data_IF_453423452994
#
_entry.id   IF_453423452994
#
_cell.length_a   1.000
_cell.length_b   1.000
_cell.length_c   1.000
_cell.angle_alpha   90.00
_cell.angle_beta   90.00
_cell.angle_gamma   90.00
#
_symmetry.space_group_name_H-M   'P 1'
#
loop_
_entity.id
_entity.type
_entity.pdbx_description
1 polymer ?
#
# COMPACT_ATOMS: atom_id res chain seq x y z
N UNK A 1 47.67 4.71 -42.68
CA UNK A 1 45.97 5.34 -42.62
C UNK A 1 44.85 5.01 -42.71
N UNK A 2 43.65 4.10 -41.87
CA UNK A 2 42.29 3.93 -42.54
C UNK A 2 42.18 3.17 -41.00
N UNK A 3 40.85 3.75 -40.32
CA UNK A 3 40.85 3.01 -39.05
C UNK A 3 39.33 2.01 -39.88
N UNK A 4 39.18 0.75 -38.81
CA UNK A 4 37.71 0.13 -37.90
C UNK A 4 36.95 -0.35 -39.21
N UNK A 5 36.50 -1.65 -38.91
CA UNK A 5 34.96 -1.34 -38.16
C UNK A 5 34.46 -2.98 -37.33
N UNK A 6 33.72 -2.89 -36.24
CA UNK A 6 33.36 -3.99 -35.88
C UNK A 6 33.51 -5.14 -35.66
N UNK A 7 33.55 -5.62 -34.02
CA UNK A 7 32.72 -6.06 -32.73
C UNK A 7 31.65 -7.16 -33.60
N UNK A 8 32.12 -8.44 -32.80
CA UNK A 8 31.98 -9.19 -32.93
C UNK A 8 32.35 -10.57 -31.75
N UNK A 9 31.77 -10.96 -30.62
CA UNK A 9 32.12 -12.07 -29.51
C UNK A 9 32.98 -12.08 -29.03
N UNK A 10 33.16 -12.15 -27.66
CA UNK A 10 33.74 -13.26 -26.87
C UNK A 10 33.30 -13.27 -25.71
N UNK A 11 32.20 -13.88 -25.27
CA UNK A 11 31.81 -13.58 -23.70
C UNK A 11 31.74 -15.43 -23.52
N UNK A 12 32.46 -15.45 -22.85
CA UNK A 12 32.84 -16.71 -21.86
C UNK A 12 34.27 -17.12 -20.86
N UNK A 13 33.53 -17.47 -20.13
CA UNK A 13 34.70 -18.12 -18.68
C UNK A 13 35.44 -16.69 -18.55
N UNK A 14 35.57 -16.38 -17.25
CA UNK A 14 36.78 -17.31 -15.78
C UNK A 14 36.60 -16.04 -14.82
N UNK A 15 35.96 -16.79 -13.46
CA UNK A 15 36.10 -15.81 -12.10
C UNK A 15 35.12 -16.58 -10.95
N UNK A 16 35.72 -17.70 -10.81
CA UNK A 16 35.16 -18.55 -9.63
C UNK A 16 36.16 -17.87 -8.64
N UNK A 17 35.47 -16.63 -7.60
CA UNK A 17 35.48 -16.54 -6.44
C UNK A 17 34.78 -17.63 -5.41
N UNK A 18 35.72 -17.22 -4.28
CA UNK A 18 35.63 -17.96 -3.31
C UNK A 18 34.44 -16.78 -2.29
N UNK A 19 32.99 -17.45 -2.13
CA UNK A 19 32.06 -16.99 -1.03
C UNK A 19 32.55 -17.12 0.22
N UNK A 20 33.41 -15.68 0.48
CA UNK A 20 33.68 -15.43 1.93
C UNK A 20 32.39 -14.55 2.64
N UNK A 21 31.48 -15.50 3.38
CA UNK A 21 30.93 -14.70 3.91
C UNK A 21 30.69 -13.51 4.34
N UNK A 22 29.80 -12.68 3.86
CA UNK A 22 29.87 -11.50 4.16
C UNK A 22 28.93 -11.61 5.94
N UNK A 23 30.20 -10.69 6.73
CA UNK A 23 29.57 -10.42 8.14
C UNK A 23 28.30 -10.08 8.33
N UNK A 24 27.56 -10.72 8.67
CA UNK A 24 26.02 -10.64 9.36
C UNK A 24 26.00 -9.56 10.18
N UNK A 25 25.99 -8.42 10.52
CA UNK A 25 26.11 -6.76 11.48
C UNK A 25 24.17 -7.65 12.09
N UNK A 26 24.74 -7.27 13.35
CA UNK A 26 23.47 -7.50 14.38
C UNK A 26 22.79 -6.29 14.10
N UNK A 27 20.92 -6.39 13.46
CA UNK A 27 20.47 -5.63 13.16
C UNK A 27 19.82 -4.15 14.17
N UNK A 28 20.10 -3.13 14.07
CA UNK A 28 19.14 -1.73 14.54
C UNK A 28 18.06 -2.16 14.60
N UNK A 29 17.09 -1.93 15.28
CA UNK A 29 15.65 -1.97 15.02
C UNK A 29 14.85 -1.60 13.42
N UNK A 30 13.61 -2.00 13.38
CA UNK A 30 13.38 -1.67 12.09
C UNK A 30 13.42 -0.07 11.55
N UNK A 31 13.60 1.07 10.85
CA UNK A 31 13.84 1.97 10.42
C UNK A 31 12.19 2.78 10.18
N UNK A 32 11.40 1.61 9.81
CA UNK A 32 9.95 1.44 9.35
C UNK A 32 8.78 2.01 10.76
N UNK A 33 8.18 3.20 10.36
CA UNK A 33 6.89 3.35 11.67
C UNK A 33 5.91 2.33 11.35
N UNK A 34 5.55 2.01 9.67
CA UNK A 34 3.81 1.16 9.84
C UNK A 34 4.82 -0.34 9.60
N UNK A 35 4.43 -1.68 10.59
CA UNK A 35 4.52 -2.85 10.31
C UNK A 35 2.84 -3.53 10.46
N UNK A 36 2.45 -4.02 9.58
CA UNK A 36 1.42 -4.64 9.68
C UNK A 36 0.44 -5.67 8.46
N UNK A 37 -0.36 -5.90 9.13
CA UNK A 37 -1.59 -6.65 7.91
C UNK A 37 -2.67 -5.81 7.57
N UNK A 38 -2.68 -6.01 5.97
CA UNK A 38 -3.64 -5.13 5.45
C UNK A 38 -4.90 -6.24 5.17
N UNK A 39 -5.98 -5.88 5.43
CA UNK A 39 -6.85 -6.69 5.15
C UNK A 39 -8.17 -6.48 4.41
N UNK A 40 -8.55 -6.93 3.18
CA UNK A 40 -9.34 -6.31 2.38
C UNK A 40 -11.04 -6.56 2.47
N UNK A 41 -11.32 -5.27 2.64
CA UNK A 41 -12.82 -5.67 3.66
C UNK A 41 -14.02 -4.28 3.32
N UNK A 42 -15.06 -4.61 2.16
CA UNK A 42 -15.96 -3.97 1.97
C UNK A 42 -16.38 -4.07 0.46
N UNK A 43 -17.79 -4.70 0.30
CA UNK A 43 -18.70 -4.80 -0.79
C UNK A 43 -19.87 -3.47 -0.91
N UNK A 44 -19.36 -2.81 -1.57
CA UNK A 44 -20.65 -1.27 -1.81
C UNK A 44 -21.82 -1.73 -2.18
N UNK A 45 -23.02 -0.98 -1.92
CA UNK A 45 -24.33 -1.29 -2.22
C UNK A 45 -25.09 -0.59 -3.52
N UNK A 46 -25.96 -1.62 -4.12
CA UNK A 46 -25.98 -1.56 -5.38
C UNK A 46 -26.50 -0.26 -6.19
N UNK A 47 -27.36 0.80 -5.29
CA UNK A 47 -27.57 2.29 -6.24
C UNK A 47 -28.36 3.03 -5.25
N UNK A 48 -27.73 2.97 -3.78
CA UNK A 48 -28.01 3.80 -2.75
C UNK A 48 -26.96 3.93 -1.96
N UNK A 49 -26.13 5.19 -1.46
CA UNK A 49 -25.06 5.45 -0.81
C UNK A 49 -25.67 6.66 0.31
N UNK A 50 -25.19 6.41 1.84
CA UNK A 50 -24.37 5.26 2.45
C UNK A 50 -24.75 3.78 2.08
N UNK A 51 -26.28 3.76 1.55
CA UNK A 51 -27.16 2.53 1.99
C UNK A 51 -27.45 2.41 3.22
N UNK A 52 -27.97 1.36 3.88
CA UNK A 52 -28.39 0.90 5.02
C UNK A 52 -27.42 -0.57 5.39
N UNK A 53 -27.18 -0.51 6.32
CA UNK A 53 -26.38 -1.94 6.67
C UNK A 53 -27.33 -2.91 7.19
N UNK A 54 -27.15 -4.71 6.39
CA UNK A 54 -27.89 -5.64 6.37
C UNK A 54 -29.29 -4.89 5.55
N UNK A 55 -29.33 -4.36 4.58
CA UNK A 55 -29.97 -4.41 3.39
C UNK A 55 -29.47 -3.91 1.92
N UNK A 56 -28.86 -2.99 1.83
CA UNK A 56 -27.75 -2.43 0.71
C UNK A 56 -26.71 -2.63 0.73
N UNK A 57 -26.09 -3.12 1.92
CA UNK A 57 -24.63 -3.62 1.87
C UNK A 57 -24.58 -4.42 3.18
N UNK A 58 -23.97 -5.68 2.86
CA UNK A 58 -23.49 -6.28 4.32
C UNK A 58 -21.81 -6.16 4.08
N UNK A 59 -21.26 -5.73 5.91
CA UNK A 59 -19.72 -5.88 6.40
C UNK A 59 -20.00 -7.37 6.09
N UNK A 60 -18.33 -7.96 5.71
CA UNK A 60 -17.86 -8.97 6.37
C UNK A 60 -18.52 -8.77 8.31
N UNK A 61 -18.99 -9.80 8.96
CA UNK A 61 -19.63 -9.89 10.05
C UNK A 61 -18.97 -9.26 11.00
N UNK A 62 -19.34 -7.78 11.76
CA UNK A 62 -18.23 -6.67 12.09
C UNK A 62 -18.00 -7.38 13.53
N UNK A 63 -18.19 -8.30 14.11
CA UNK A 63 -17.82 -9.15 14.56
C UNK A 63 -16.18 -10.12 15.07
N UNK A 64 -16.19 -10.13 13.45
CA UNK A 64 -15.32 -10.46 12.37
C UNK A 64 -14.05 -9.60 12.61
N UNK A 65 -14.83 -8.42 11.85
CA UNK A 65 -13.92 -7.33 11.42
C UNK A 65 -12.87 -7.01 12.59
N UNK A 66 -13.58 -6.28 13.51
CA UNK A 66 -13.26 -6.31 14.62
C UNK A 66 -12.80 -6.91 15.70
N UNK A 67 -12.83 -8.48 15.60
CA UNK A 67 -11.51 -9.38 15.88
C UNK A 67 -10.39 -9.12 15.32
N UNK A 68 -10.30 -9.39 13.75
CA UNK A 68 -8.96 -9.60 13.15
C UNK A 68 -8.33 -7.99 13.17
N UNK A 69 -9.12 -6.56 13.49
CA UNK A 69 -8.46 -5.23 13.52
C UNK A 69 -7.81 -5.52 14.98
N UNK A 70 -8.69 -6.21 16.05
CA UNK A 70 -8.07 -6.34 17.76
C UNK A 70 -6.91 -7.20 17.43
N UNK A 71 -7.04 -8.44 16.97
CA UNK A 71 -5.92 -9.45 16.94
C UNK A 71 -4.55 -8.61 16.49
N UNK A 72 -4.51 -7.97 15.30
CA UNK A 72 -3.46 -7.17 14.97
C UNK A 72 -3.03 -6.30 15.97
N UNK A 73 -4.08 -5.17 16.74
CA UNK A 73 -3.88 -4.11 17.17
C UNK A 73 -3.37 -4.64 18.96
N UNK A 74 -3.92 -5.38 19.34
CA UNK A 74 -3.79 -5.65 20.51
C UNK A 74 -1.76 -6.66 21.18
N UNK A 75 -1.36 -6.91 19.65
CA UNK A 75 0.04 -7.05 19.71
C UNK A 75 0.81 -5.78 20.09
N UNK A 76 0.36 -4.54 19.43
CA UNK A 76 0.68 -3.12 19.55
C UNK A 76 1.30 -3.05 18.06
N UNK A 77 0.24 -3.52 16.75
CA UNK A 77 1.04 -3.53 15.40
C UNK A 77 -0.03 -2.31 14.97
N UNK A 78 0.10 -1.71 13.88
CA UNK A 78 -0.88 -1.30 12.99
C UNK A 78 -1.79 -2.27 12.35
N UNK A 79 -3.11 -2.03 12.10
CA UNK A 79 -4.27 -2.64 11.55
C UNK A 79 -4.96 -1.78 10.33
N UNK A 80 -5.19 -2.21 9.00
CA UNK A 80 -5.80 -1.04 8.28
C UNK A 80 -6.98 -1.34 7.86
N UNK A 81 -7.94 -0.51 8.12
CA UNK A 81 -8.81 -0.76 7.34
C UNK A 81 -9.37 -0.62 5.56
N UNK A 82 -9.12 -1.27 4.54
CA UNK A 82 -9.03 -1.23 3.01
C UNK A 82 -10.28 -1.83 2.69
N UNK A 83 -11.54 -0.56 2.28
CA UNK A 83 -12.12 -1.16 1.04
C UNK A 83 -11.70 -1.29 -0.23
N UNK A 84 -11.45 -2.46 -0.78
CA UNK A 84 -10.52 -3.30 -1.28
C UNK A 84 -11.41 -3.12 -2.74
N UNK A 85 -11.57 -1.96 -3.43
CA UNK A 85 -12.75 -1.89 -3.82
C UNK A 85 -12.73 -1.44 -5.58
N UNK A 86 -11.20 -1.08 -5.86
CA UNK A 86 -10.57 -0.24 -7.19
C UNK A 86 -11.63 1.11 -7.22
N UNK A 87 -11.94 2.10 -6.52
CA UNK A 87 -12.61 2.90 -6.56
C UNK A 87 -14.11 3.14 -7.07
N UNK A 88 -14.94 1.41 -6.73
CA UNK A 88 -16.29 0.90 -7.51
C UNK A 88 -17.13 0.47 -6.58
N UNK A 89 -18.24 0.35 -7.12
CA UNK A 89 -19.08 -0.41 -6.21
C UNK A 89 -20.39 -1.24 -7.05
N UNK A 90 -20.05 -2.69 -7.07
CA UNK A 90 -20.87 -3.38 -8.45
C UNK A 90 -19.91 -2.86 -9.28
N UNK A 91 -18.64 -3.38 -9.90
CA UNK A 91 -18.23 -2.63 -10.76
C UNK A 91 -18.52 -0.98 -11.37
N UNK A 92 -19.38 -0.35 -10.61
CA UNK A 92 -19.72 0.88 -11.43
C UNK A 92 -18.69 1.98 -10.52
N UNK A 93 -18.19 3.08 -11.47
CA UNK A 93 -17.20 3.98 -10.55
C UNK A 93 -18.06 4.79 -9.92
N UNK A 94 -17.89 4.86 -8.61
CA UNK A 94 -18.12 5.97 -7.89
C UNK A 94 -17.90 6.97 -7.62
N UNK A 95 -19.19 7.65 -8.16
CA UNK A 95 -19.26 9.09 -8.37
C UNK A 95 -20.18 9.81 -7.48
N UNK A 96 -20.72 9.41 -6.64
CA UNK A 96 -21.00 10.28 -5.52
C UNK A 96 -20.09 10.20 -4.17
N UNK A 97 -19.30 11.35 -4.27
CA UNK A 97 -18.54 11.92 -3.09
C UNK A 97 -19.32 11.72 -1.86
N UNK A 98 -20.57 12.52 -1.95
CA UNK A 98 -21.11 12.68 -0.80
C UNK A 98 -21.69 11.47 0.18
N UNK A 99 -21.99 10.29 -0.50
CA UNK A 99 -21.89 8.87 -0.16
C UNK A 99 -21.19 8.17 0.23
N UNK A 100 -20.08 8.92 -0.69
CA UNK A 100 -18.91 7.73 -0.36
C UNK A 100 -18.26 8.69 1.39
N UNK A 101 -18.11 9.62 1.36
CA UNK A 101 -18.02 10.38 2.66
C UNK A 101 -19.42 10.01 3.74
N UNK A 102 -20.25 9.90 3.13
CA UNK A 102 -21.41 9.32 4.49
C UNK A 102 -20.62 7.58 5.22
N UNK A 103 -20.45 6.96 3.87
CA UNK A 103 -20.03 5.55 3.96
C UNK A 103 -18.87 5.41 5.40
N UNK A 104 -17.48 6.56 4.91
CA UNK A 104 -16.90 6.81 5.64
C UNK A 104 -16.96 7.44 7.17
N UNK A 105 -17.89 8.11 7.67
CA UNK A 105 -18.84 8.66 8.54
C UNK A 105 -19.25 7.19 8.91
N UNK A 106 -19.92 6.62 8.34
CA UNK A 106 -20.30 5.44 9.62
C UNK A 106 -19.22 4.01 10.12
N UNK A 107 -18.08 4.40 9.00
CA UNK A 107 -17.05 3.14 9.43
C UNK A 107 -16.39 3.37 10.84
N UNK A 108 -15.84 4.59 10.35
CA UNK A 108 -14.82 5.09 11.13
C UNK A 108 -15.40 5.42 13.22
N UNK A 109 -16.45 5.65 13.25
CA UNK A 109 -16.83 5.73 14.37
C UNK A 109 -16.57 4.09 14.62
N UNK A 110 -16.28 3.51 14.70
CA UNK A 110 -16.08 2.02 14.94
C UNK A 110 -14.81 1.41 15.73
N UNK A 111 -13.91 2.26 15.18
CA UNK A 111 -12.43 2.47 15.54
C UNK A 111 -11.57 3.81 15.60
N UNK A 112 -12.68 4.81 15.93
CA UNK A 112 -12.24 6.13 16.21
C UNK A 112 -11.47 5.64 17.70
N UNK A 113 -11.44 5.22 18.35
CA UNK A 113 -10.95 5.19 20.00
C UNK A 113 -9.25 4.30 19.97
N UNK A 114 -9.20 3.47 18.71
CA UNK A 114 -8.14 2.56 18.70
C UNK A 114 -6.72 3.86 17.62
N UNK A 115 -6.31 4.09 18.36
CA UNK A 115 -5.43 4.87 17.61
C UNK A 115 -4.16 3.98 16.37
N UNK A 116 -4.01 2.34 16.59
CA UNK A 116 -3.14 1.73 15.77
C UNK A 116 -4.36 1.01 14.79
N UNK A 117 -5.42 1.92 14.76
CA UNK A 117 -6.06 1.31 13.03
C UNK A 117 -5.51 2.47 12.01
N UNK A 118 -5.03 2.20 10.94
CA UNK A 118 -5.28 2.74 10.17
C UNK A 118 -6.71 2.96 9.06
N UNK A 119 -7.47 4.13 8.48
CA UNK A 119 -7.69 4.24 7.40
C UNK A 119 -7.34 4.21 6.02
N UNK A 120 -7.62 3.18 5.15
CA UNK A 120 -7.41 3.35 3.55
C UNK A 120 -8.46 3.84 3.08
N UNK A 121 -8.28 4.87 2.10
CA UNK A 121 -9.44 5.24 1.68
C UNK A 121 -9.92 4.18 0.65
N UNK A 122 -9.30 3.49 -0.43
CA UNK A 122 -9.77 2.67 -1.22
C UNK A 122 -8.71 1.88 -1.74
N UNK A 123 -8.68 0.54 -1.80
CA UNK A 123 -7.55 0.19 -3.00
C UNK A 123 -8.07 0.41 -4.21
N UNK A 124 -6.48 0.45 -4.77
CA UNK A 124 -6.35 0.46 -6.03
C UNK A 124 -7.35 1.27 -7.14
N UNK A 125 -7.81 2.77 -7.00
CA UNK A 125 -8.25 3.40 -7.97
C UNK A 125 -7.58 3.12 -9.57
N UNK A 126 -8.61 3.05 -10.50
CA UNK A 126 -8.18 3.02 -11.72
C UNK A 126 -8.78 3.47 -12.70
N UNK A 127 -8.25 3.50 -13.91
CA UNK A 127 -9.10 3.96 -15.14
C UNK A 127 -10.64 5.10 -15.04
N UNK A 128 -10.23 6.08 -13.85
CA UNK A 128 -10.86 6.97 -13.36
C UNK A 128 -10.64 8.47 -13.93
N UNK A 129 -11.57 9.42 -13.75
CA UNK A 129 -11.31 10.52 -14.03
C UNK A 129 -9.74 11.02 -12.72
N UNK A 130 -8.94 12.04 -12.82
CA UNK A 130 -8.13 12.01 -11.71
C UNK A 130 -8.95 12.99 -10.74
N UNK A 131 -9.84 14.24 -11.09
CA UNK A 131 -10.45 14.87 -10.41
C UNK A 131 -11.50 14.46 -9.35
N UNK A 132 -12.13 13.40 -9.72
CA UNK A 132 -12.82 12.33 -9.12
C UNK A 132 -12.09 11.71 -8.05
N UNK A 133 -10.95 10.84 -8.19
CA UNK A 133 -10.63 10.30 -7.41
C UNK A 133 -9.76 11.57 -6.35
N UNK A 134 -9.22 12.12 -6.55
CA UNK A 134 -9.16 13.51 -5.39
C UNK A 134 -10.10 13.81 -4.83
N UNK A 135 -11.42 13.94 -5.39
CA UNK A 135 -12.84 14.60 -4.77
C UNK A 135 -13.24 13.01 -3.55
N UNK A 136 -12.69 11.98 -4.14
CA UNK A 136 -13.44 10.54 -3.03
C UNK A 136 -12.24 10.75 -2.00
N UNK A 137 -11.13 10.90 -2.26
CA UNK A 137 -10.10 10.59 -1.17
C UNK A 137 -10.29 12.20 -0.40
N UNK A 138 -10.66 13.05 -0.90
CA UNK A 138 -11.33 14.03 0.61
C UNK A 138 -12.43 13.71 1.37
N UNK A 139 -13.60 13.92 0.39
CA UNK A 139 -14.36 13.04 0.87
C UNK A 139 -14.38 11.92 2.13
N UNK A 140 -13.28 10.80 1.88
CA UNK A 140 -13.15 9.87 2.92
C UNK A 140 -12.14 10.91 4.04
N UNK A 141 -11.30 11.36 3.93
CA UNK A 141 -11.01 12.29 5.17
C UNK A 141 -11.89 12.36 5.75
N UNK A 142 -12.16 13.32 5.26
CA UNK A 142 -13.74 14.39 5.89
C UNK A 142 -14.70 13.90 6.51
N UNK A 143 -15.06 12.27 6.31
CA UNK A 143 -15.88 11.77 7.09
C UNK A 143 -15.36 10.98 8.07
N UNK A 144 -14.06 10.10 7.56
CA UNK A 144 -13.29 9.97 8.94
C UNK A 144 -13.02 10.92 9.96
N UNK A 145 -12.99 11.69 9.61
CA UNK A 145 -12.57 13.41 10.80
C UNK A 145 -13.68 13.60 11.60
N UNK A 146 -14.77 13.49 10.28
CA UNK A 146 -16.16 14.49 10.81
C UNK A 146 -16.76 13.11 12.01
N UNK A 147 -16.56 11.88 11.70
CA UNK A 147 -16.57 10.84 12.96
C UNK A 147 -16.01 10.41 14.13
N UNK A 148 -14.88 11.79 14.43
CA UNK A 148 -14.44 12.02 15.62
C UNK A 148 -13.06 11.19 15.78
N UNK A 149 -12.52 10.48 14.52
CA UNK A 149 -11.30 9.64 14.65
C UNK A 149 -10.26 10.25 14.22
N UNK A 150 -9.70 10.99 15.69
CA UNK A 150 -8.58 11.82 15.13
C UNK A 150 -7.02 11.55 15.57
N UNK A 151 -6.94 10.49 15.88
CA UNK A 151 -5.33 9.83 16.46
C UNK A 151 -5.50 8.53 15.05
N UNK A 152 -5.79 8.61 14.63
CA UNK A 152 -5.74 7.22 13.12
C UNK A 152 -4.73 8.38 12.02
N UNK A 153 -3.99 7.42 11.35
CA UNK A 153 -3.43 7.40 10.16
C UNK A 153 -4.69 7.72 8.73
N UNK A 154 -3.96 7.83 7.82
CA UNK A 154 -5.74 7.98 6.53
C UNK A 154 -4.42 7.97 5.90
N UNK A 155 -4.38 6.81 4.94
CA UNK A 155 -3.74 5.94 3.76
C UNK A 155 -4.52 6.81 2.68
N UNK A 156 -4.26 6.96 1.44
CA UNK A 156 -4.50 7.64 0.47
C UNK A 156 -3.99 7.19 -1.08
N UNK A 157 -4.48 6.56 -2.07
CA UNK A 157 -4.16 5.86 -3.22
C UNK A 157 -4.08 6.72 -4.35
N UNK A 158 -3.13 6.64 -5.25
CA UNK A 158 -3.37 7.61 -6.20
C UNK A 158 -4.19 6.63 -7.27
N UNK A 159 -4.54 6.74 -8.72
CA UNK A 159 -5.11 6.62 -9.68
C UNK A 159 -4.03 5.60 -10.66
N UNK A 160 -4.54 4.84 -11.62
CA UNK A 160 -3.56 4.24 -12.01
C UNK A 160 -3.25 2.39 -11.24
N UNK A 161 -3.95 2.31 -10.40
CA UNK A 161 -3.66 0.83 -9.71
C UNK A 161 -2.61 1.45 -8.37
N UNK A 162 -2.61 3.14 -8.10
CA UNK A 162 -1.83 3.24 -7.54
C UNK A 162 -0.47 2.88 -7.42
N UNK A 163 0.45 3.00 -8.68
CA UNK A 163 1.39 2.05 -9.14
C UNK A 163 2.62 3.09 -9.14
N UNK A 164 3.57 2.87 -8.30
CA UNK A 164 4.59 4.28 -8.21
C UNK A 164 5.22 4.27 -9.02
N UNK A 165 5.73 2.93 -9.83
CA UNK A 165 6.19 3.06 -11.55
C UNK A 165 5.49 4.00 -12.30
N UNK A 166 4.12 4.59 -12.00
CA UNK A 166 3.09 5.39 -13.37
C UNK A 166 2.41 6.38 -12.39
N UNK A 167 3.12 6.71 -11.12
CA UNK A 167 2.61 7.53 -10.12
C UNK A 167 2.23 9.16 -11.29
N UNK A 168 3.31 9.23 -11.86
CA UNK A 168 3.85 10.90 -12.29
C UNK A 168 2.78 11.10 -13.57
N UNK A 169 3.00 10.21 -13.86
CA UNK A 169 2.26 10.08 -15.38
C UNK A 169 0.66 9.79 -15.47
N UNK A 170 0.12 8.85 -14.12
CA UNK A 170 -0.94 8.84 -14.35
C UNK A 170 -1.63 8.54 -13.33
N UNK A 171 -0.82 8.52 -12.18
CA UNK A 171 -1.67 8.24 -10.69
C UNK A 171 -2.22 9.88 -10.66
N UNK A 172 -2.32 10.68 -11.29
CA UNK A 172 -3.24 12.06 -11.21
C UNK A 172 -2.31 13.28 -9.65
N UNK A 173 -1.10 13.03 -9.89
CA UNK A 173 -0.41 13.94 -9.08
C UNK A 173 -0.37 15.33 -8.32
N UNK A 174 -1.33 16.10 -9.79
CA UNK A 174 -1.14 17.58 -9.53
C UNK A 174 -2.88 17.95 -8.53
N UNK A 175 -3.91 16.73 -8.37
CA UNK A 175 -4.79 16.59 -7.79
C UNK A 175 -4.43 16.17 -6.38
N UNK A 176 -3.57 15.34 -6.84
CA UNK A 176 -2.88 14.53 -5.25
C UNK A 176 -2.09 15.60 -3.79
N UNK A 177 -1.85 16.67 -4.60
CA UNK A 177 -1.04 17.82 -3.99
C UNK A 177 -1.75 18.36 -2.93
N UNK A 178 -2.91 18.58 -2.90
CA UNK A 178 -3.64 19.35 -2.00
C UNK A 178 -4.62 18.71 -1.10
N UNK A 179 -4.45 17.39 -1.12
CA UNK A 179 -5.52 16.57 0.02
C UNK A 179 -5.14 17.82 1.34
N UNK A 180 -6.14 18.35 1.89
CA UNK A 180 -5.90 18.28 3.43
C UNK A 180 -6.58 17.30 4.08
N UNK A 181 -5.78 16.95 5.65
CA UNK A 181 -6.79 15.93 6.94
C UNK A 181 -6.00 17.47 8.48
N UNK A 182 -7.08 17.89 8.67
CA UNK A 182 -6.42 19.13 10.12
C UNK A 182 -5.80 18.15 10.93
N UNK A 183 -5.76 16.64 10.86
CA UNK A 183 -4.39 15.85 11.94
C UNK A 183 -3.18 15.64 11.37
N UNK A 184 -3.06 16.29 10.31
CA UNK A 184 -2.17 16.12 9.51
C UNK A 184 -1.51 14.71 9.50
N UNK A 185 -1.97 14.11 9.24
CA UNK A 185 -2.15 11.86 8.91
C UNK A 185 -1.96 11.21 8.17
N UNK A 186 -2.21 12.08 6.98
CA UNK A 186 -2.09 11.54 5.10
C UNK A 186 -0.78 11.01 5.21
N UNK A 187 -0.57 9.56 4.57
CA UNK A 187 0.08 8.96 3.98
C UNK A 187 -0.13 8.49 2.61
N UNK A 188 0.25 8.87 1.87
CA UNK A 188 0.25 7.96 0.12
C UNK A 188 0.63 6.77 0.01
N UNK A 189 -0.56 5.67 -0.13
CA UNK A 189 -0.56 4.51 0.17
C UNK A 189 0.16 4.15 -1.93
N UNK A 190 0.99 3.75 -2.00
CA UNK A 190 1.79 3.36 -3.40
C UNK A 190 1.69 1.71 -3.56
N UNK A 191 1.30 1.12 -4.31
CA UNK A 191 1.71 -0.14 -4.74
C UNK A 191 2.97 -0.29 -6.25
N UNK A 192 3.64 -1.32 -5.41
CA UNK A 192 4.70 -1.54 -6.48
C UNK A 192 5.48 -2.85 -6.27
N UNK A 193 5.90 -3.42 -7.48
CA UNK A 193 6.43 -4.31 -7.69
C UNK A 193 8.02 -4.08 -7.58
N UNK A 194 8.30 -3.11 -9.02
CA UNK A 194 9.45 -2.48 -9.24
C UNK A 194 9.40 -0.97 -9.74
N UNK A 195 10.04 -0.56 -8.86
CA UNK A 195 9.95 1.09 -9.34
C UNK A 195 11.59 1.44 -9.78
N UNK A 196 11.67 1.38 -11.20
CA UNK A 196 12.93 1.25 -11.77
C UNK A 196 13.93 2.61 -11.97
N UNK A 197 12.70 3.91 -11.61
CA UNK A 197 13.49 4.79 -11.75
C UNK A 197 13.29 6.14 -10.48
N UNK A 198 12.44 5.79 -9.14
CA UNK A 198 12.56 6.05 -8.07
C UNK A 198 11.16 7.82 -8.12
N UNK A 199 10.74 7.97 -9.24
CA UNK A 199 10.29 9.28 -9.76
C UNK A 199 9.14 9.42 -8.75
N UNK A 200 8.56 8.66 -8.07
CA UNK A 200 7.64 8.62 -6.69
C UNK A 200 8.20 9.03 -5.56
N UNK A 201 9.35 8.43 -5.30
CA UNK A 201 10.02 9.48 -3.88
C UNK A 201 10.16 10.33 -4.48
N UNK A 202 10.85 11.16 -5.34
CA UNK A 202 11.13 12.70 -5.53
C UNK A 202 10.03 13.10 -5.64
N UNK A 203 9.17 13.08 -5.97
CA UNK A 203 7.80 13.61 -5.73
C UNK A 203 7.45 13.86 -4.52
N UNK A 204 7.24 12.80 -3.79
CA UNK A 204 6.86 12.81 -3.01
C UNK A 204 7.54 13.68 -1.24
N UNK A 205 9.21 13.57 -1.69
CA UNK A 205 10.20 14.60 -1.09
C UNK A 205 9.78 15.68 -1.63
N UNK A 206 9.25 16.68 -2.67
CA UNK A 206 9.59 17.36 -3.52
C UNK A 206 8.55 18.18 -2.41
N UNK A 207 7.44 17.95 -2.46
CA UNK A 207 5.94 17.65 -1.94
C UNK A 207 5.85 17.24 -0.56
N UNK A 208 7.07 17.58 0.09
CA UNK A 208 6.74 17.14 1.79
C UNK A 208 6.21 16.06 1.62
N UNK A 209 5.47 15.21 1.52
CA UNK A 209 4.81 14.26 1.30
C UNK A 209 5.19 12.92 1.83
N UNK A 210 4.37 11.98 2.59
CA UNK A 210 4.98 10.75 3.15
C UNK A 210 4.33 9.61 2.48
N UNK A 211 5.16 8.56 2.19
CA UNK A 211 4.03 7.05 1.80
C UNK A 211 4.71 5.91 2.49
N UNK A 212 3.85 5.20 1.47
CA UNK A 212 3.76 3.70 2.31
C UNK A 212 3.97 2.72 1.04
N UNK A 213 4.89 1.94 1.36
CA UNK A 213 4.45 0.84 -0.06
C UNK A 213 3.04 0.19 0.31
N UNK A 214 2.13 -0.24 0.13
CA UNK A 214 0.70 -0.71 0.48
C UNK A 214 0.69 -2.01 -0.23
N UNK A 215 1.36 -2.36 -1.33
CA UNK A 215 1.53 -3.69 -1.53
C UNK A 215 2.78 -3.81 -2.25
N UNK A 216 3.48 -5.57 -2.10
CA UNK A 216 4.17 -5.82 -2.87
C UNK A 216 4.60 -7.40 -2.67
N UNK A 217 5.27 -8.08 -4.00
CA UNK A 217 5.44 -9.40 -3.88
C UNK A 217 6.45 -9.65 -4.81
N UNK A 218 6.95 -10.82 -5.08
CA UNK A 218 7.62 -11.58 -5.22
C UNK A 218 7.81 -13.32 -5.62
N UNK A 219 8.42 -13.28 -7.02
CA UNK A 219 8.32 -15.05 -6.65
C UNK A 219 9.14 -15.96 -6.16
N UNK A 220 9.31 -17.03 -5.76
CA UNK A 220 10.26 -17.63 -5.31
C UNK A 220 11.80 -18.20 -5.93
N UNK A 221 12.14 -17.09 -6.58
CA UNK A 221 13.02 -17.12 -7.11
C UNK A 221 14.80 -15.96 -6.77
N UNK A 222 15.65 -16.36 -7.26
CA UNK A 222 16.95 -15.83 -6.59
C UNK A 222 17.07 -14.23 -7.07
N UNK A 223 15.89 -14.24 -8.41
CA UNK A 223 16.11 -12.46 -9.00
C UNK A 223 15.05 -11.88 -8.21
N UNK A 224 13.74 -12.50 -8.41
CA UNK A 224 12.91 -11.46 -7.31
C UNK A 224 13.51 -11.68 -6.01
N UNK A 225 14.01 -12.52 -5.01
CA UNK A 225 14.78 -12.28 -3.35
C UNK A 225 15.67 -11.43 -3.55
N UNK A 226 16.67 -10.85 -4.90
CA UNK A 226 17.35 -9.85 -4.94
C UNK A 226 16.85 -8.49 -5.46
N UNK A 227 15.29 -8.60 -6.13
CA UNK A 227 15.35 -7.56 -6.65
C UNK A 227 14.35 -6.65 -5.31
N UNK A 228 13.71 -7.70 -4.45
CA UNK A 228 12.76 -7.23 -3.35
C UNK A 228 13.69 -6.89 -2.47
N UNK A 229 15.06 -7.55 -1.88
CA UNK A 229 16.00 -7.05 -1.10
C UNK A 229 16.13 -5.33 -1.48
N UNK A 230 16.82 -5.38 -2.75
CA UNK A 230 17.10 -3.85 -3.62
C UNK A 230 16.23 -2.80 -3.46
N UNK A 231 14.96 -3.03 -3.70
CA UNK A 231 13.69 -2.37 -2.87
C UNK A 231 13.53 -1.69 -1.95
N UNK A 232 13.72 -2.65 -0.73
CA UNK A 232 13.69 -2.96 0.96
C UNK A 232 14.87 -1.73 1.17
N UNK A 233 16.19 -2.13 0.85
CA UNK A 233 17.02 -1.75 1.19
C UNK A 233 16.98 0.08 0.59
N UNK A 234 16.05 0.55 -0.59
CA UNK A 234 16.27 1.66 -1.24
C UNK A 234 14.95 2.06 -0.23
N UNK A 235 14.17 1.72 -0.17
CA UNK A 235 13.13 2.38 1.10
C UNK A 235 13.66 2.66 2.58
N UNK A 236 14.76 1.24 2.80
CA UNK A 236 14.77 1.73 4.51
C UNK A 236 16.01 2.94 4.27
N UNK A 237 16.63 3.65 3.41
CA UNK A 237 17.50 4.59 2.69
C UNK A 237 17.45 5.73 2.68
N UNK A 238 15.71 5.79 2.50
CA UNK A 238 14.74 7.06 2.00
C UNK A 238 13.50 7.52 2.76
N UNK A 239 13.98 6.72 4.54
CA UNK A 239 13.01 7.29 4.95
C UNK A 239 12.12 8.57 6.04
N UNK A 240 12.77 9.99 4.99
CA UNK A 240 11.84 11.02 5.29
C UNK A 240 10.60 10.95 4.20
N UNK A 241 11.10 9.85 3.50
CA UNK A 241 9.53 9.55 2.46
C UNK A 241 8.62 8.21 3.10
N UNK A 242 9.29 7.20 3.36
CA UNK A 242 8.98 5.94 3.32
C UNK A 242 8.90 5.47 4.53
N UNK A 243 7.14 5.20 4.79
CA UNK A 243 7.24 5.22 6.35
C UNK A 243 7.18 3.43 6.98
N UNK A 244 7.25 2.79 5.39
CA UNK A 244 7.04 1.31 5.95
C UNK A 244 6.32 0.92 4.39
N UNK A 245 6.63 -0.85 4.72
CA UNK A 245 5.91 -2.00 3.70
C UNK A 245 5.77 -2.79 4.05
N UNK A 246 3.99 -3.22 3.19
CA UNK A 246 3.91 -4.48 3.23
C UNK A 246 3.56 -5.34 1.87
N UNK A 247 3.40 -6.74 2.32
CA UNK A 247 3.60 -7.90 1.11
C UNK A 247 2.67 -8.22 1.28
N UNK A 248 1.99 -8.63 -0.28
CA UNK A 248 1.01 -9.20 -0.48
C UNK A 248 1.35 -10.54 -1.22
N UNK A 249 0.60 -11.53 -0.48
CA UNK A 249 -0.09 -11.72 0.66
C UNK A 249 0.00 -12.44 1.74
N UNK A 250 -0.67 -12.64 2.76
CA UNK A 250 -1.49 -13.90 3.55
C UNK A 250 -1.93 -14.11 3.83
N UNK A 251 -3.00 -15.32 4.01
CA UNK A 251 -3.95 -15.27 4.99
C UNK A 251 -4.23 -17.27 4.70
N UNK A 252 -5.43 -17.47 5.49
CA UNK A 252 -5.70 -18.57 5.91
C UNK A 252 -6.25 -19.57 3.91
N UNK A 253 -6.66 -18.88 2.96
CA UNK A 253 -7.31 -19.41 2.01
C UNK A 253 -6.23 -19.55 0.86
N UNK A 254 -5.08 -19.56 1.18
CA UNK A 254 -4.34 -19.39 -0.38
C UNK A 254 -3.72 -20.44 -0.54
N UNK A 255 -3.71 -21.90 0.13
CA UNK A 255 -3.24 -23.27 0.12
C UNK A 255 -1.77 -23.15 -0.45
N UNK A 256 -1.16 -23.95 -0.94
CA UNK A 256 0.13 -24.31 -0.91
C UNK A 256 0.96 -24.11 -2.81
N UNK A 257 0.24 -23.90 -3.81
CA UNK A 257 0.31 -23.64 -4.76
C UNK A 257 0.68 -22.09 -5.32
N UNK A 258 1.16 -21.41 -5.24
CA UNK A 258 0.93 -19.54 -5.19
C UNK A 258 2.12 -19.42 -5.77
N UNK A 259 2.07 -18.69 -6.61
CA UNK A 259 2.96 -17.83 -7.74
C UNK A 259 3.66 -16.77 -6.59
N UNK A 260 3.38 -16.84 -5.40
CA UNK A 260 3.66 -15.61 -4.55
C UNK A 260 3.64 -16.20 -3.15
N UNK A 261 4.23 -16.56 -2.64
CA UNK A 261 4.43 -17.51 -1.59
C UNK A 261 4.35 -16.46 -0.21
N UNK A 262 3.12 -16.81 1.19
CA UNK A 262 3.07 -16.35 2.09
C UNK A 262 4.40 -15.95 2.62
N UNK A 263 4.26 -14.59 3.14
CA UNK A 263 5.47 -13.84 3.93
C UNK A 263 6.43 -14.85 4.90
N UNK A 264 5.25 -15.73 5.37
CA UNK A 264 6.36 -16.90 6.42
C UNK A 264 7.38 -17.52 5.56
N UNK A 265 7.00 -17.75 4.37
CA UNK A 265 8.20 -18.98 3.65
C UNK A 265 9.02 -18.30 3.34
N UNK A 266 9.35 -16.76 3.30
CA UNK A 266 10.67 -16.00 3.28
C UNK A 266 11.34 -15.48 4.58
N UNK A 267 10.57 -15.55 5.71
CA UNK A 267 10.87 -15.28 7.11
C UNK A 267 12.67 -16.36 7.34
N UNK A 268 12.16 -17.90 6.81
CA UNK A 268 13.05 -18.71 7.33
C UNK A 268 14.14 -18.66 7.28
N UNK A 269 14.52 -17.78 6.32
CA UNK A 269 15.74 -16.96 5.76
C UNK A 269 16.51 -15.98 7.04
N UNK A 270 15.81 -15.75 8.24
CA UNK A 270 16.26 -14.31 9.13
C UNK A 270 15.96 -13.20 8.61
N UNK A 271 15.93 -13.22 7.86
CA UNK A 271 16.47 -11.45 6.98
C UNK A 271 15.44 -10.27 7.40
N UNK A 272 13.70 -11.05 7.47
CA UNK A 272 12.60 -10.09 7.17
C UNK A 272 11.75 -9.70 9.11
N UNK A 273 12.36 -10.18 9.82
CA UNK A 273 11.78 -10.21 11.01
C UNK A 273 12.40 -8.89 12.10
#
# INVERSE_FOLDING_TARGET
MMMNPTALLLAAALGITSCSGIPITPRQGSPFVFTGANEACAELGNDVLPGQLGKEYTWPVESAMRKLMDTGTNTGKYAIVDPHNFGRCYDEIITDTSGFKAWWTTVAPRYKDNSLVIFDTNNEYHDMDNQLVADLRQAAIDGVRAAGATQQYIFVEANSWTGAWNFIDQGGVEQMKNLYDPQDKIVYELHQYLDSDGSATEWMRANGKKAILGETAGGVNDQCKQAVTGMLDYLSQNTEVWQGWMWWAAGPWWGGELTFPSFCDLCDEGRFG
#
